data_IF_263258123065
#
_entry.id   IF_263258123065
#
_cell.length_a   1.000
_cell.length_b   1.000
_cell.length_c   1.000
_cell.angle_alpha   90.00
_cell.angle_beta   90.00
_cell.angle_gamma   90.00
#
_symmetry.space_group_name_H-M   'P 1'
#
loop_
_entity.id
_entity.type
_entity.pdbx_description
1 polymer ?
#
# COMPACT_ATOMS: atom_id res chain seq x y z
N UNK A 1 30.38 9.91 18.66
CA UNK A 1 30.60 10.37 17.50
C UNK A 1 31.71 9.06 16.72
N UNK A 2 32.21 8.12 17.06
CA UNK A 2 32.72 6.92 16.39
C UNK A 2 31.87 5.09 15.98
N UNK A 3 30.87 5.74 17.39
CA UNK A 3 29.96 4.95 17.49
C UNK A 3 28.34 4.87 16.67
N UNK A 4 28.40 6.13 16.39
CA UNK A 4 27.48 6.10 15.32
C UNK A 4 27.50 5.77 13.67
N UNK A 5 28.91 5.90 13.23
CA UNK A 5 29.23 5.31 12.15
C UNK A 5 29.63 4.06 11.80
N UNK A 6 29.50 3.15 12.56
CA UNK A 6 29.58 1.97 12.72
C UNK A 6 28.40 0.66 12.44
N UNK A 7 27.20 1.68 12.85
CA UNK A 7 26.39 1.26 12.45
C UNK A 7 25.19 1.65 11.24
N UNK A 8 25.96 2.50 10.62
CA UNK A 8 25.50 3.29 9.28
C UNK A 8 25.64 2.62 8.22
N UNK A 9 26.65 1.43 8.27
CA UNK A 9 27.02 0.96 6.95
C UNK A 9 27.02 -0.58 7.08
N UNK A 10 26.42 -1.15 8.48
CA UNK A 10 25.80 -2.48 8.52
C UNK A 10 24.39 -2.34 8.52
N UNK A 11 23.78 -2.97 7.95
CA UNK A 11 22.26 -3.27 7.67
C UNK A 11 21.83 -4.63 9.00
N UNK A 12 22.10 -3.97 9.80
CA UNK A 12 22.04 -4.79 11.47
C UNK A 12 20.59 -5.83 11.02
N UNK A 13 19.72 -4.64 10.77
CA UNK A 13 18.11 -5.64 10.61
C UNK A 13 18.01 -6.66 9.55
N UNK A 14 19.03 -6.28 8.40
CA UNK A 14 18.81 -7.41 7.72
C UNK A 14 19.74 -8.68 7.98
N UNK A 15 20.81 -8.57 8.73
CA UNK A 15 21.33 -9.32 9.42
C UNK A 15 20.67 -10.81 10.35
N UNK A 16 20.41 -9.42 10.85
CA UNK A 16 19.61 -10.12 12.02
C UNK A 16 18.48 -11.10 11.74
N UNK A 17 17.87 -10.55 10.61
CA UNK A 17 16.77 -11.16 9.71
C UNK A 17 17.56 -12.38 9.04
N UNK A 18 18.38 -12.60 8.27
CA UNK A 18 19.44 -13.68 7.81
C UNK A 18 19.17 -14.59 8.76
N UNK A 19 20.11 -14.33 9.86
CA UNK A 19 19.84 -15.06 10.68
C UNK A 19 19.28 -15.99 11.32
N UNK A 20 18.24 -15.26 11.69
CA UNK A 20 16.93 -15.64 12.22
C UNK A 20 16.22 -16.97 11.31
N UNK A 21 16.45 -16.67 10.11
CA UNK A 21 16.06 -17.46 9.11
C UNK A 21 16.80 -18.73 8.94
N UNK A 22 18.18 -18.56 9.54
CA UNK A 22 18.76 -20.22 9.07
C UNK A 22 18.40 -20.77 10.72
N UNK A 23 18.03 -21.39 10.85
CA UNK A 23 17.32 -21.86 12.42
C UNK A 23 18.63 -22.84 13.15
N UNK A 24 19.41 -23.74 11.91
CA UNK A 24 20.74 -24.57 13.01
C UNK A 24 21.74 -23.34 12.81
N UNK A 25 22.26 -22.17 12.22
CA UNK A 25 22.80 -21.19 12.72
C UNK A 25 22.38 -20.41 14.32
N UNK A 26 21.23 -20.26 13.81
CA UNK A 26 20.75 -19.55 14.92
C UNK A 26 21.27 -20.31 16.63
N UNK A 27 20.20 -21.42 16.30
CA UNK A 27 20.68 -22.37 17.24
C UNK A 27 22.50 -22.54 18.01
N UNK A 28 23.13 -22.74 16.72
CA UNK A 28 24.63 -22.19 16.91
C UNK A 28 25.39 -21.30 17.66
N UNK A 29 24.84 -20.40 17.71
CA UNK A 29 24.86 -19.07 17.69
C UNK A 29 24.80 -19.04 19.00
N UNK A 30 23.08 -19.04 19.86
CA UNK A 30 22.82 -19.37 20.99
C UNK A 30 23.61 -20.24 22.26
N UNK A 31 24.20 -21.29 21.55
CA UNK A 31 25.22 -22.49 22.38
C UNK A 31 26.36 -21.92 22.52
N UNK A 32 26.75 -21.02 21.65
CA UNK A 32 28.42 -20.39 21.60
C UNK A 32 28.09 -19.20 22.42
N UNK A 33 26.84 -18.57 22.21
CA UNK A 33 26.74 -17.29 23.77
C UNK A 33 26.64 -17.95 25.07
N UNK A 34 26.02 -18.71 25.30
CA UNK A 34 25.90 -19.43 26.80
C UNK A 34 27.40 -20.41 27.15
N UNK A 35 28.00 -20.79 25.92
CA UNK A 35 29.19 -21.32 26.49
C UNK A 35 30.45 -20.07 26.77
N UNK A 36 30.75 -19.11 26.05
CA UNK A 36 31.16 -18.17 26.36
C UNK A 36 30.95 -17.22 27.69
N UNK A 37 29.83 -17.16 27.69
CA UNK A 37 29.02 -16.70 29.35
C UNK A 37 29.54 -17.45 30.66
N UNK A 38 29.03 -19.05 29.56
CA UNK A 38 29.98 -19.98 31.52
C UNK A 38 31.63 -19.91 31.22
N UNK A 39 32.49 -19.71 30.38
CA UNK A 39 33.76 -19.89 30.09
C UNK A 39 33.89 -18.00 30.94
N UNK A 40 33.50 -17.48 30.59
CA UNK A 40 33.88 -15.70 31.90
C UNK A 40 33.27 -16.18 32.85
N UNK A 41 31.95 -16.90 33.35
CA UNK A 41 31.59 -16.88 34.44
C UNK A 41 33.03 -17.96 35.72
N UNK A 42 33.71 -18.51 34.96
CA UNK A 42 34.68 -19.47 35.71
C UNK A 42 35.84 -18.69 35.60
N UNK A 43 36.10 -17.89 34.81
CA UNK A 43 37.16 -17.16 34.92
C UNK A 43 37.00 -16.30 35.78
N UNK A 44 35.82 -15.53 36.17
CA UNK A 44 35.85 -14.72 37.35
C UNK A 44 35.35 -15.37 38.53
N UNK A 45 35.22 -16.26 39.07
CA UNK A 45 34.90 -17.42 39.82
C UNK A 45 35.12 -16.63 40.88
N UNK A 46 36.67 -16.05 41.34
CA UNK A 46 37.05 -15.45 42.41
C UNK A 46 36.63 -13.58 42.82
N UNK A 47 35.99 -13.50 41.96
CA UNK A 47 35.15 -11.59 41.55
C UNK A 47 33.93 -11.88 41.90
N UNK A 48 33.43 -12.93 41.40
CA UNK A 48 31.82 -12.86 41.35
C UNK A 48 31.13 -13.36 42.06
N UNK A 49 32.10 -14.65 42.88
CA UNK A 49 31.38 -15.69 43.97
C UNK A 49 29.63 -14.40 44.65
N UNK A 50 29.71 -13.41 45.43
CA UNK A 50 28.69 -12.92 46.23
C UNK A 50 28.03 -12.32 45.14
N UNK A 51 28.35 -12.53 43.99
CA UNK A 51 26.94 -11.34 42.69
C UNK A 51 25.74 -12.33 42.31
N UNK A 52 25.61 -13.46 42.72
CA UNK A 52 24.69 -14.41 42.16
C UNK A 52 25.35 -15.33 41.06
N UNK A 53 24.78 -16.66 41.07
CA UNK A 53 24.71 -17.36 40.06
C UNK A 53 24.83 -17.10 38.25
N UNK A 54 23.41 -16.09 38.49
CA UNK A 54 22.60 -16.36 37.24
C UNK A 54 23.17 -14.89 36.34
N UNK A 55 23.72 -13.84 36.97
CA UNK A 55 24.13 -12.75 36.72
C UNK A 55 24.67 -12.76 35.34
N UNK A 56 25.70 -13.14 34.83
CA UNK A 56 26.31 -13.24 33.60
C UNK A 56 25.48 -14.03 32.39
N UNK A 57 24.67 -15.23 33.03
CA UNK A 57 23.89 -15.96 31.93
C UNK A 57 22.93 -15.04 31.57
N UNK A 58 22.13 -13.68 32.41
CA UNK A 58 21.45 -12.98 32.26
C UNK A 58 20.88 -12.22 30.69
N UNK A 59 22.51 -11.61 30.49
CA UNK A 59 23.14 -10.94 29.45
C UNK A 59 22.91 -11.70 28.20
N UNK A 60 23.72 -12.69 28.29
CA UNK A 60 23.85 -14.38 27.27
C UNK A 60 22.56 -14.30 26.74
N UNK A 61 21.38 -14.73 27.75
CA UNK A 61 20.09 -15.20 27.33
C UNK A 61 19.42 -13.68 26.62
N UNK A 62 19.81 -12.31 26.87
CA UNK A 62 18.96 -11.36 26.27
C UNK A 62 19.98 -11.28 24.92
N UNK A 63 21.19 -11.24 24.74
CA UNK A 63 22.11 -11.62 23.58
C UNK A 63 21.48 -12.72 22.12
N UNK A 64 21.46 -13.52 23.41
CA UNK A 64 20.52 -15.00 22.30
C UNK A 64 19.37 -14.52 21.92
N UNK A 65 18.22 -13.83 22.46
CA UNK A 65 17.08 -13.35 22.08
C UNK A 65 17.04 -12.59 21.31
N UNK A 66 17.69 -11.46 21.26
CA UNK A 66 17.80 -10.51 20.41
C UNK A 66 18.34 -10.69 18.94
N UNK A 67 19.90 -11.65 19.24
CA UNK A 67 20.32 -11.72 17.97
C UNK A 67 19.38 -13.12 17.28
N UNK A 68 19.34 -14.30 17.76
CA UNK A 68 18.62 -15.53 17.73
C UNK A 68 16.93 -15.78 17.37
N UNK A 69 16.56 -15.12 18.21
CA UNK A 69 14.86 -14.95 18.14
C UNK A 69 14.80 -15.70 19.70
N UNK A 70 13.22 -16.00 19.67
CA UNK A 70 12.42 -16.48 20.60
C UNK A 70 12.54 -18.06 21.23
N UNK A 71 13.01 -18.87 20.28
CA UNK A 71 13.29 -20.61 20.36
C UNK A 71 14.50 -21.11 20.60
N UNK A 72 15.51 -20.38 19.89
CA UNK A 72 17.09 -20.32 20.38
C UNK A 72 17.55 -19.27 21.95
N UNK A 73 16.45 -18.77 22.06
CA UNK A 73 16.31 -17.65 23.28
C UNK A 73 16.01 -18.17 24.54
N UNK A 74 15.14 -19.17 24.14
CA UNK A 74 14.72 -19.84 25.29
C UNK A 74 15.32 -21.74 25.65
N UNK A 75 15.79 -22.18 24.53
CA UNK A 75 16.96 -23.06 24.60
C UNK A 75 18.19 -22.31 25.21
N UNK A 76 18.88 -21.22 25.29
CA UNK A 76 19.72 -20.63 25.61
C UNK A 76 19.35 -20.80 27.59
N UNK A 77 18.15 -20.08 27.73
CA UNK A 77 17.62 -19.83 29.17
C UNK A 77 17.71 -21.29 29.86
N UNK A 78 16.87 -22.16 29.29
CA UNK A 78 17.10 -23.90 30.22
C UNK A 78 18.66 -23.74 29.76
N UNK A 79 19.28 -24.06 28.94
CA UNK A 79 21.05 -23.85 29.17
C UNK A 79 21.85 -23.68 30.36
N UNK A 80 21.06 -22.14 30.51
CA UNK A 80 21.90 -21.22 31.83
C UNK A 80 21.39 -21.57 32.99
N UNK A 81 20.03 -22.02 33.18
CA UNK A 81 19.35 -22.81 34.27
C UNK A 81 20.16 -23.90 34.30
N UNK A 82 20.54 -25.02 33.59
CA UNK A 82 21.17 -26.18 33.77
C UNK A 82 22.84 -26.42 34.52
N UNK A 83 22.58 -25.19 33.65
CA UNK A 83 24.72 -25.14 33.24
C UNK A 83 25.17 -24.41 35.14
N UNK A 84 24.24 -23.46 35.31
CA UNK A 84 24.16 -22.68 36.38
C UNK A 84 24.01 -23.04 37.65
N UNK A 85 22.91 -24.17 37.84
CA UNK A 85 22.30 -24.80 39.05
C UNK A 85 23.29 -25.67 38.97
N UNK A 86 24.32 -26.62 38.13
CA UNK A 86 25.01 -27.48 38.64
C UNK A 86 26.33 -27.00 39.03
N UNK A 87 26.85 -26.07 38.45
CA UNK A 87 28.35 -25.44 38.41
C UNK A 87 28.22 -24.31 40.07
N UNK A 88 27.55 -23.77 39.85
CA UNK A 88 27.08 -22.19 40.45
C UNK A 88 26.10 -22.19 41.83
N UNK A 89 25.49 -23.32 41.69
CA UNK A 89 24.27 -22.92 42.97
C UNK A 89 24.60 -24.34 43.97
N UNK A 90 25.09 -24.02 45.26
CA UNK A 90 25.54 -25.08 45.90
C UNK A 90 24.36 -25.98 46.30
N UNK A 91 24.50 -28.03 46.14
CA UNK A 91 25.99 -28.16 46.35
C UNK A 91 26.56 -28.13 45.34
N UNK A 92 27.66 -27.99 44.90
CA UNK A 92 27.94 -27.51 43.89
C UNK A 92 28.30 -29.57 42.75
N UNK A 93 28.38 -29.34 41.24
CA UNK A 93 28.60 -30.36 40.78
C UNK A 93 26.98 -31.40 41.35
N UNK A 94 25.99 -30.98 41.79
CA UNK A 94 24.75 -31.60 42.32
C UNK A 94 23.68 -31.05 41.49
N UNK A 95 22.46 -31.87 41.28
CA UNK A 95 21.50 -31.18 40.81
C UNK A 95 20.27 -30.90 41.86
N UNK A 96 20.93 -31.45 43.14
CA UNK A 96 20.35 -31.55 44.64
C UNK A 96 19.94 -30.11 44.91
N UNK A 97 18.74 -29.56 45.27
CA UNK A 97 18.23 -28.72 45.86
C UNK A 97 17.62 -28.76 47.55
N UNK A 98 18.92 -28.93 48.10
CA UNK A 98 18.85 -29.10 49.65
C UNK A 98 18.34 -27.68 50.25
N UNK A 99 18.00 -26.48 50.15
CA UNK A 99 17.48 -25.62 50.22
C UNK A 99 16.34 -24.92 49.32
N UNK A 100 15.12 -24.23 50.28
CA UNK A 100 13.82 -23.61 49.49
C UNK A 100 14.44 -22.08 49.01
N UNK A 101 15.23 -21.82 49.77
CA UNK A 101 16.00 -20.46 48.72
C UNK A 101 17.07 -20.64 47.81
N UNK A 102 17.63 -21.58 47.26
CA UNK A 102 18.14 -21.95 46.29
C UNK A 102 17.40 -22.36 45.16
N UNK A 103 16.19 -22.97 45.60
CA UNK A 103 14.43 -23.66 44.82
C UNK A 103 14.18 -22.28 44.19
N UNK A 104 14.02 -21.11 44.90
CA UNK A 104 13.40 -20.11 44.46
C UNK A 104 14.30 -19.06 43.57
N UNK A 105 15.60 -19.16 44.09
CA UNK A 105 16.60 -18.28 43.13
C UNK A 105 16.73 -19.47 41.76
N UNK A 106 16.59 -20.22 41.38
CA UNK A 106 17.16 -21.05 39.98
C UNK A 106 15.52 -20.89 39.55
N UNK A 107 14.03 -20.93 39.92
CA UNK A 107 12.67 -21.15 39.60
C UNK A 107 12.50 -19.22 39.17
N UNK A 108 13.21 -18.11 39.95
CA UNK A 108 12.56 -16.93 39.53
C UNK A 108 13.40 -16.29 38.92
N UNK A 109 14.95 -17.00 38.48
CA UNK A 109 15.85 -16.92 37.41
C UNK A 109 15.26 -17.40 36.23
N UNK A 110 14.91 -18.79 36.30
CA UNK A 110 14.17 -19.09 35.17
C UNK A 110 13.05 -18.52 34.34
N UNK A 111 12.02 -17.75 35.45
CA UNK A 111 10.55 -17.07 34.77
C UNK A 111 11.08 -15.93 34.24
N UNK A 112 12.15 -15.15 35.05
CA UNK A 112 12.15 -13.69 34.73
C UNK A 112 13.05 -13.36 32.91
N UNK A 113 14.14 -14.95 33.22
CA UNK A 113 15.27 -15.24 31.70
C UNK A 113 14.08 -15.59 30.76
N UNK A 114 12.71 -15.97 30.97
CA UNK A 114 12.20 -16.14 30.03
C UNK A 114 11.05 -14.77 29.87
N UNK A 115 10.72 -14.37 30.52
CA UNK A 115 10.12 -13.12 30.36
C UNK A 115 10.81 -12.29 29.46
N UNK A 116 12.01 -11.68 29.89
CA UNK A 116 13.12 -11.36 29.19
C UNK A 116 13.32 -11.52 27.22
N UNK A 117 13.27 -12.94 27.33
CA UNK A 117 13.06 -13.58 25.88
C UNK A 117 11.41 -13.30 25.01
N UNK A 118 10.31 -13.89 25.97
CA UNK A 118 9.34 -12.52 25.44
C UNK A 118 9.94 -12.00 24.60
N UNK A 119 9.90 -10.58 26.05
CA UNK A 119 9.83 -9.09 25.49
C UNK A 119 10.89 -8.94 24.75
N UNK A 120 11.95 -9.65 24.46
CA UNK A 120 12.94 -9.03 23.85
C UNK A 120 12.63 -9.41 22.20
N UNK A 121 12.44 -11.13 21.86
CA UNK A 121 12.24 -11.04 20.61
C UNK A 121 10.91 -11.07 20.36
N UNK A 122 9.91 -10.52 20.50
CA UNK A 122 8.64 -9.75 20.45
C UNK A 122 9.10 -8.15 19.85
N UNK A 123 9.79 -7.51 21.16
CA UNK A 123 10.03 -6.36 20.19
C UNK A 123 10.73 -5.92 18.93
N UNK A 124 11.72 -7.09 19.05
CA UNK A 124 12.27 -6.89 17.68
C UNK A 124 11.57 -7.56 16.41
N UNK A 125 10.44 -8.94 17.10
CA UNK A 125 9.52 -9.00 15.72
C UNK A 125 8.77 -7.81 15.27
N UNK A 126 8.51 -6.84 15.94
CA UNK A 126 7.82 -6.08 16.19
C UNK A 126 8.35 -5.00 15.27
N UNK A 127 9.59 -4.52 15.07
CA UNK A 127 10.30 -3.65 14.47
C UNK A 127 10.52 -4.28 13.02
N UNK A 128 11.01 -5.41 13.03
CA UNK A 128 11.17 -6.09 11.80
C UNK A 128 10.19 -5.67 10.80
N UNK A 129 8.92 -6.44 11.59
CA UNK A 129 6.89 -6.15 10.70
C UNK A 129 7.22 -4.93 10.37
N UNK A 130 7.31 -3.88 11.02
CA UNK A 130 6.97 -2.27 10.91
C UNK A 130 8.37 -2.24 9.67
N UNK A 131 9.35 -2.29 9.63
CA UNK A 131 10.23 -2.14 8.73
C UNK A 131 9.55 -2.69 7.32
N UNK A 132 9.16 -4.30 6.82
CA UNK A 132 8.92 -4.71 6.18
C UNK A 132 7.50 -3.52 5.59
N UNK A 133 6.46 -3.22 6.61
CA UNK A 133 5.25 -2.46 5.99
C UNK A 133 6.09 -1.13 5.69
N UNK A 134 6.94 -0.42 6.35
CA UNK A 134 7.07 0.68 5.72
C UNK A 134 8.08 0.37 4.15
N UNK A 135 8.66 -0.54 3.84
CA UNK A 135 8.96 -0.93 2.65
C UNK A 135 8.10 -1.00 1.48
N UNK A 136 7.02 -1.99 1.77
CA UNK A 136 5.94 -2.15 1.15
C UNK A 136 5.07 -0.84 0.59
N UNK A 137 4.77 -0.05 1.43
CA UNK A 137 3.95 1.34 1.18
C UNK A 137 5.18 2.06 0.12
N UNK A 138 6.37 2.19 0.60
CA UNK A 138 7.47 2.76 -0.40
C UNK A 138 7.18 2.34 -1.53
N UNK A 139 7.53 1.17 -1.67
CA UNK A 139 7.03 0.61 -3.03
C UNK A 139 6.18 1.01 -4.05
N UNK A 140 4.82 0.62 -3.03
CA UNK A 140 3.38 1.28 -3.81
C UNK A 140 3.72 2.27 -3.72
N UNK A 141 4.06 3.33 -3.34
CA UNK A 141 4.30 5.18 -3.61
C UNK A 141 5.27 5.09 -4.60
N UNK A 142 6.07 4.48 -5.09
CA UNK A 142 7.10 4.59 -6.26
C UNK A 142 6.33 4.10 -7.25
N UNK A 143 5.64 3.34 -7.40
CA UNK A 143 5.15 2.70 -8.67
C UNK A 143 3.73 3.48 -8.78
N UNK A 144 2.83 4.01 -7.83
CA UNK A 144 2.12 4.99 -8.48
C UNK A 144 2.57 6.00 -8.90
N UNK A 145 3.40 6.91 -8.10
CA UNK A 145 4.21 8.10 -9.13
C UNK A 145 4.87 7.85 -10.12
N UNK A 146 5.60 6.81 -10.85
CA UNK A 146 6.06 6.24 -12.23
C UNK A 146 4.84 6.08 -12.77
N UNK A 147 3.76 5.49 -12.05
CA UNK A 147 2.56 5.71 -13.25
C UNK A 147 1.67 7.31 -13.53
N UNK A 148 2.17 8.25 -12.49
CA UNK A 148 1.29 9.38 -12.95
C UNK A 148 2.33 9.95 -13.69
N UNK A 149 3.93 9.92 -13.38
CA UNK A 149 4.08 10.79 -14.41
C UNK A 149 4.59 9.96 -16.06
N UNK A 150 4.26 8.92 -15.83
CA UNK A 150 3.92 7.92 -17.40
C UNK A 150 2.49 8.86 -17.93
N UNK A 151 1.30 9.06 -17.27
CA UNK A 151 0.41 9.62 -17.80
C UNK A 151 1.02 11.25 -18.29
N UNK A 152 0.96 12.28 -17.45
CA UNK A 152 1.67 13.54 -17.36
C UNK A 152 2.53 13.42 -18.18
N UNK A 153 3.42 12.54 -18.91
CA UNK A 153 4.12 12.41 -19.93
C UNK A 153 3.53 12.37 -21.72
N UNK A 154 2.82 11.38 -21.14
CA UNK A 154 1.86 10.89 -22.37
C UNK A 154 0.86 11.78 -22.45
N UNK A 155 0.25 12.74 -21.70
CA UNK A 155 0.08 14.21 -21.85
C UNK A 155 0.52 15.39 -22.51
N UNK A 156 1.80 15.49 -22.28
CA UNK A 156 2.81 16.34 -22.66
C UNK A 156 3.04 15.99 -24.19
N UNK A 157 3.33 14.98 -24.43
CA UNK A 157 3.90 14.83 -25.55
C UNK A 157 2.97 14.76 -26.32
N UNK A 158 1.53 14.61 -26.39
CA UNK A 158 0.61 14.66 -27.44
C UNK A 158 -0.18 16.32 -27.31
N UNK A 159 0.36 16.68 -26.37
CA UNK A 159 -0.34 18.06 -26.39
C UNK A 159 0.46 19.09 -27.31
N UNK A 160 1.34 19.16 -26.66
CA UNK A 160 2.99 19.68 -27.84
C UNK A 160 3.38 19.38 -28.98
N UNK A 161 2.16 19.50 -30.15
CA UNK A 161 1.93 19.09 -31.20
C UNK A 161 2.75 20.41 -32.34
N UNK A 162 3.85 19.94 -33.35
CA UNK A 162 3.92 20.73 -34.29
C UNK A 162 2.68 21.69 -34.79
N UNK A 163 2.58 22.99 -35.25
CA UNK A 163 1.56 23.31 -35.99
C UNK A 163 0.39 24.09 -34.85
N UNK A 164 0.65 24.08 -33.31
CA UNK A 164 -0.21 24.90 -32.60
C UNK A 164 0.38 26.27 -31.82
N UNK A 165 0.15 26.57 -31.87
CA UNK A 165 0.38 28.27 -30.79
C UNK A 165 1.05 27.61 -29.67
N UNK A 166 1.88 28.19 -29.05
CA UNK A 166 2.18 27.81 -27.59
C UNK A 166 1.18 28.04 -26.60
N UNK A 167 0.60 29.21 -26.67
CA UNK A 167 -0.68 29.53 -25.84
C UNK A 167 -1.49 28.90 -25.88
N UNK A 168 -1.92 28.15 -26.74
CA UNK A 168 -3.39 27.59 -27.02
C UNK A 168 -3.08 25.79 -26.27
N UNK A 169 -1.39 25.53 -26.81
CA UNK A 169 -1.00 24.48 -26.24
C UNK A 169 -0.54 24.07 -24.59
N UNK A 170 -0.57 25.72 -24.04
CA UNK A 170 -0.11 25.53 -22.47
C UNK A 170 -1.48 25.90 -21.99
N UNK A 171 -2.44 26.24 -22.70
CA UNK A 171 -3.71 26.51 -22.06
C UNK A 171 -4.75 24.71 -22.02
N UNK A 172 -4.44 23.97 -23.29
CA UNK A 172 -4.68 22.64 -23.28
C UNK A 172 -4.21 21.70 -22.54
N UNK A 173 -2.90 22.05 -22.25
CA UNK A 173 -1.86 21.38 -21.54
C UNK A 173 -2.64 21.64 -19.81
N UNK A 174 -2.54 22.54 -19.17
CA UNK A 174 -2.73 22.95 -18.35
C UNK A 174 -4.22 22.59 -17.63
N UNK A 175 -5.23 22.43 -18.42
CA UNK A 175 -6.61 22.31 -18.04
C UNK A 175 -6.99 20.77 -17.96
N UNK A 176 -6.20 19.62 -18.72
CA UNK A 176 -5.57 18.65 -18.64
C UNK A 176 -5.07 18.07 -17.34
N UNK A 177 -3.52 19.05 -16.90
CA UNK A 177 -3.66 18.35 -15.95
C UNK A 177 -4.02 18.69 -14.53
N UNK A 178 -5.08 20.02 -14.72
CA UNK A 178 -5.72 20.18 -13.64
C UNK A 178 -6.82 19.23 -13.89
N UNK A 179 -7.69 18.79 -14.40
CA UNK A 179 -8.50 17.69 -14.22
C UNK A 179 -7.63 16.38 -13.90
N UNK A 180 -6.77 16.17 -14.29
CA UNK A 180 -5.93 14.49 -13.49
C UNK A 180 -5.72 15.11 -12.30
N UNK A 181 -5.03 16.52 -11.64
CA UNK A 181 -4.84 16.74 -10.32
C UNK A 181 -6.17 16.47 -9.02
N UNK A 182 -7.13 16.99 -9.53
CA UNK A 182 -8.43 17.46 -9.01
C UNK A 182 -8.82 15.44 -8.81
N UNK A 183 -9.28 14.68 -10.04
CA UNK A 183 -9.17 13.41 -9.23
C UNK A 183 -8.02 12.72 -8.60
N UNK A 184 -6.88 12.70 -8.97
CA UNK A 184 -6.09 12.77 -8.10
C UNK A 184 -5.55 12.48 -6.54
N UNK A 185 -6.77 14.03 -6.19
CA UNK A 185 -6.80 14.55 -4.89
C UNK A 185 -8.07 13.88 -4.25
N UNK A 186 -9.27 13.63 -5.04
CA UNK A 186 -10.29 12.63 -4.62
C UNK A 186 -10.03 11.23 -4.35
N UNK A 187 -9.08 10.63 -5.20
CA UNK A 187 -8.76 8.95 -4.96
C UNK A 187 -7.91 9.62 -4.05
N UNK A 188 -6.86 10.45 -3.76
CA UNK A 188 -6.19 10.13 -2.19
C UNK A 188 -7.13 10.29 -0.55
N UNK A 189 -8.34 11.32 -0.69
CA UNK A 189 -8.80 11.06 0.12
C UNK A 189 -9.47 10.04 0.05
N UNK A 190 -10.08 9.14 -0.79
CA UNK A 190 -10.73 7.53 -0.43
C UNK A 190 -9.79 6.69 -0.94
N UNK A 191 -8.64 6.56 0.00
CA UNK A 191 -7.25 6.13 -0.04
C UNK A 191 -6.89 4.80 -1.57
N UNK A 192 -7.21 5.75 -2.49
CA UNK A 192 -6.77 5.25 -3.88
C UNK A 192 -7.51 3.81 -4.00
N UNK A 193 -8.82 3.40 -3.46
CA UNK A 193 -9.65 2.51 -3.28
C UNK A 193 -10.78 2.98 -4.93
N UNK A 194 -10.46 3.84 -5.21
CA UNK A 194 -11.62 4.29 -6.28
C UNK A 194 -12.39 6.16 -6.14
N UNK A 195 -13.19 6.31 -6.81
CA UNK A 195 -13.77 7.94 -6.82
C UNK A 195 -14.94 7.35 -7.54
N UNK A 196 -16.20 8.21 -6.99
CA UNK A 196 -17.61 8.26 -7.16
C UNK A 196 -17.77 8.49 -8.93
N UNK A 197 -18.12 7.90 -9.67
CA UNK A 197 -18.16 8.90 -11.18
C UNK A 197 -19.01 10.12 -11.42
N UNK A 198 -20.10 9.98 -10.54
CA UNK A 198 -21.10 10.78 -10.72
C UNK A 198 -20.12 12.55 -10.06
N UNK A 199 -19.26 12.05 -9.29
CA UNK A 199 -18.35 13.40 -8.73
C UNK A 199 -17.40 13.56 -9.33
N UNK A 200 -16.99 12.58 -10.30
CA UNK A 200 -16.06 12.98 -11.22
C UNK A 200 -16.39 13.73 -12.45
N UNK A 201 -17.78 13.61 -12.87
CA UNK A 201 -18.97 14.09 -13.62
C UNK A 201 -19.13 15.78 -13.27
N UNK A 202 -19.54 15.66 -12.07
CA UNK A 202 -20.34 17.31 -11.45
C UNK A 202 -18.64 18.30 -11.12
N UNK A 203 -17.66 17.93 -11.06
CA UNK A 203 -16.43 18.30 -10.76
C UNK A 203 -15.87 18.80 -11.88
N UNK A 204 -15.95 18.07 -13.29
CA UNK A 204 -15.64 18.89 -14.70
C UNK A 204 -16.54 19.32 -15.34
N UNK A 205 -17.78 19.64 -14.82
CA UNK A 205 -19.16 20.19 -15.11
C UNK A 205 -19.78 21.23 -14.43
N UNK A 206 -18.86 21.42 -13.19
CA UNK A 206 -19.52 22.13 -12.22
C UNK A 206 -19.69 23.80 -12.95
N UNK A 207 -18.92 24.68 -13.47
CA UNK A 207 -19.57 25.93 -14.60
C UNK A 207 -20.81 25.48 -15.18
N UNK A 208 -21.62 24.30 -15.71
CA UNK A 208 -22.40 23.90 -16.40
C UNK A 208 -23.67 23.27 -15.98
N UNK A 209 -23.83 23.39 -14.58
CA UNK A 209 -24.18 22.73 -14.21
C UNK A 209 -25.90 22.49 -14.02
N UNK A 210 -26.31 23.85 -14.77
CA UNK A 210 -27.55 24.28 -15.16
C UNK A 210 -27.98 23.45 -16.65
N UNK A 211 -27.11 23.05 -17.46
CA UNK A 211 -27.01 22.75 -18.87
C UNK A 211 -26.56 21.39 -18.83
N UNK A 212 -26.76 20.83 -17.49
CA UNK A 212 -26.29 19.17 -18.07
C UNK A 212 -27.13 18.50 -16.79
N UNK A 213 -27.48 17.40 -17.64
CA UNK A 213 -28.48 16.56 -16.41
C UNK A 213 -27.53 15.02 -16.76
N UNK A 214 -27.25 14.65 -15.35
CA UNK A 214 -26.59 13.13 -14.96
C UNK A 214 -27.64 12.24 -14.35
N UNK A 215 -27.55 11.03 -15.29
CA UNK A 215 -28.33 9.92 -14.74
C UNK A 215 -27.64 8.59 -14.61
N UNK A 216 -28.22 7.90 -13.43
CA UNK A 216 -27.81 5.87 -13.52
C UNK A 216 -26.20 6.55 -13.18
N UNK A 217 -24.94 7.00 -12.83
CA UNK A 217 -23.85 6.79 -12.66
C UNK A 217 -23.28 6.77 -11.33
N UNK A 218 -24.23 6.22 -10.78
CA UNK A 218 -23.97 5.81 -9.82
C UNK A 218 -23.17 4.57 -9.07
N UNK A 219 -21.93 4.63 -9.49
CA UNK A 219 -20.94 3.61 -9.37
C UNK A 219 -19.84 4.24 -8.81
N UNK A 220 -19.10 3.39 -8.22
CA UNK A 220 -17.37 4.01 -8.08
C UNK A 220 -16.51 3.47 -8.69
N UNK A 221 -15.76 3.66 -9.43
CA UNK A 221 -14.70 3.58 -10.12
C UNK A 221 -13.29 2.96 -9.87
N UNK A 222 -12.39 2.05 -10.22
CA UNK A 222 -11.13 2.02 -9.78
C UNK A 222 -10.02 3.36 -10.21
N UNK A 223 -9.21 3.38 -9.67
CA UNK A 223 -8.32 4.35 -10.27
C UNK A 223 -8.34 4.73 -11.64
N UNK A 224 -7.79 3.66 -12.06
CA UNK A 224 -7.13 4.23 -13.60
C UNK A 224 -8.56 4.43 -13.71
N UNK A 225 -9.47 4.11 -14.12
CA UNK A 225 -10.93 4.30 -15.16
C UNK A 225 -11.09 5.45 -14.57
N UNK A 226 -11.10 6.22 -12.92
CA UNK A 226 -10.87 7.71 -12.52
C UNK A 226 -10.67 8.28 -13.27
N UNK A 227 -9.64 8.27 -13.85
CA UNK A 227 -8.53 9.08 -14.07
C UNK A 227 -8.71 9.15 -15.59
N UNK A 228 -8.81 8.08 -15.91
CA UNK A 228 -9.31 7.96 -17.81
C UNK A 228 -10.59 8.84 -17.71
N UNK A 229 -11.55 8.16 -17.20
CA UNK A 229 -12.92 9.22 -17.03
C UNK A 229 -12.68 10.84 -16.58
N UNK A 230 -11.93 11.22 -15.78
CA UNK A 230 -11.65 12.38 -15.44
C UNK A 230 -11.24 13.21 -17.27
N UNK A 231 -10.01 12.66 -18.01
CA UNK A 231 -9.71 13.31 -19.16
C UNK A 231 -10.89 13.36 -20.08
N UNK A 232 -11.85 12.08 -19.98
CA UNK A 232 -12.92 11.94 -21.33
C UNK A 232 -13.61 12.93 -21.13
N UNK A 233 -14.14 12.92 -19.93
CA UNK A 233 -15.40 14.21 -19.28
C UNK A 233 -14.82 15.26 -19.83
N UNK A 234 -13.27 15.45 -19.45
CA UNK A 234 -12.66 17.34 -19.34
C UNK A 234 -12.96 17.48 -21.19
N UNK A 235 -12.41 16.18 -22.06
CA UNK A 235 -12.37 17.01 -23.19
C UNK A 235 -13.46 16.75 -24.35
N UNK A 236 -14.34 16.12 -23.66
CA UNK A 236 -15.91 16.04 -24.54
C UNK A 236 -16.44 17.46 -23.68
N UNK A 237 -16.57 18.13 -22.24
CA UNK A 237 -16.91 19.49 -22.02
C UNK A 237 -16.15 20.13 -22.69
N UNK A 238 -15.06 20.24 -22.91
CA UNK A 238 -13.73 21.56 -23.77
C UNK A 238 -14.22 21.63 -24.84
N UNK A 239 -14.65 20.21 -26.38
CA UNK A 239 -15.67 19.86 -26.81
C UNK A 239 -16.69 20.80 -27.11
N UNK A 240 -17.79 20.52 -26.11
CA UNK A 240 -19.09 20.76 -26.26
C UNK A 240 -18.75 22.35 -25.40
N UNK A 241 -18.08 22.97 -24.82
CA UNK A 241 -18.02 24.50 -25.20
C UNK A 241 -17.25 25.52 -26.52
N UNK A 242 -16.55 24.33 -26.64
CA UNK A 242 -15.69 25.63 -28.20
C UNK A 242 -16.76 25.01 -29.09
N UNK A 243 -17.19 23.95 -29.70
CA UNK A 243 -17.97 23.27 -31.08
C UNK A 243 -19.40 22.65 -31.25
N UNK A 244 -19.37 22.49 -29.28
CA UNK A 244 -21.08 21.84 -29.25
C UNK A 244 -21.69 22.83 -28.23
N UNK A 245 -23.03 21.66 -27.55
CA UNK A 245 -23.83 22.55 -27.07
C UNK A 245 -23.76 23.56 -26.18
N UNK A 246 -22.44 23.10 -25.12
CA UNK A 246 -22.01 24.25 -24.54
C UNK A 246 -21.45 25.50 -24.60
N UNK A 247 -21.89 25.51 -25.91
CA UNK A 247 -20.97 27.30 -26.77
C UNK A 247 -22.45 28.22 -26.49
N UNK A 248 -23.71 27.05 -26.39
CA UNK A 248 -24.77 28.42 -26.27
C UNK A 248 -25.64 28.17 -24.89
N UNK A 249 -26.37 29.21 -24.65
CA UNK A 249 -27.26 29.02 -23.53
C UNK A 249 -28.79 28.04 -23.64
N UNK A 250 -29.17 28.12 -24.99
CA UNK A 250 -29.94 26.74 -25.12
C UNK A 250 -29.68 25.29 -25.30
N UNK A 251 -28.11 25.09 -25.43
CA UNK A 251 -27.34 23.80 -25.62
C UNK A 251 -27.70 23.24 -24.22
N UNK A 252 -27.77 21.72 -24.28
CA UNK A 252 -28.19 21.18 -23.17
C UNK A 252 -27.00 18.96 -23.24
N UNK A 253 -26.41 18.92 -22.33
CA UNK A 253 -25.79 17.60 -22.19
C UNK A 253 -26.17 16.84 -21.25
N UNK A 254 -26.72 15.78 -22.11
CA UNK A 254 -27.38 14.85 -21.12
C UNK A 254 -26.28 13.43 -20.93
N UNK A 255 -25.73 13.19 -19.47
CA UNK A 255 -24.71 12.06 -19.84
C UNK A 255 -25.97 10.43 -19.05
N UNK A 256 -25.70 9.73 -19.15
CA UNK A 256 -26.42 8.89 -18.60
C UNK A 256 -25.19 7.35 -18.56
N UNK A 257 -25.42 6.67 -17.56
CA UNK A 257 -24.94 5.15 -17.07
C UNK A 257 -25.56 4.33 -16.86
N UNK A 258 -25.53 3.46 -17.54
CA UNK A 258 -26.61 1.93 -17.23
C UNK A 258 -25.44 0.72 -16.98
N UNK A 259 -26.11 0.09 -15.95
CA UNK A 259 -25.18 -0.99 -16.17
C UNK A 259 -25.92 -2.82 -16.41
N UNK A 260 -26.01 -3.09 -17.81
CA UNK A 260 -26.93 -4.40 -18.01
C UNK A 260 -26.05 -5.62 -17.49
N UNK A 261 -26.94 -6.78 -16.63
CA UNK A 261 -26.98 -7.80 -16.52
C UNK A 261 -26.94 -8.00 -14.95
N UNK A 262 -26.99 -8.94 -14.56
CA UNK A 262 -27.11 -9.66 -13.23
C UNK A 262 -25.95 -10.34 -12.81
N UNK A 263 -25.63 -10.03 -11.63
CA UNK A 263 -24.62 -10.69 -10.48
C UNK A 263 -23.21 -10.60 -11.34
N UNK A 264 -22.23 -9.78 -11.48
CA UNK A 264 -21.02 -9.11 -11.35
C UNK A 264 -20.67 -9.36 -12.93
N UNK A 265 -21.22 -9.92 -13.97
CA UNK A 265 -20.71 -10.07 -15.38
C UNK A 265 -21.46 -9.35 -16.10
N UNK A 266 -21.65 -7.44 -15.41
CA UNK A 266 -22.28 -6.41 -15.88
C UNK A 266 -21.74 -5.82 -16.99
N UNK A 267 -21.97 -5.51 -17.85
CA UNK A 267 -21.71 -4.51 -19.29
C UNK A 267 -22.29 -3.23 -18.36
N UNK A 268 -20.93 -2.02 -18.35
CA UNK A 268 -21.25 -0.77 -18.12
C UNK A 268 -21.47 0.13 -19.13
N UNK A 269 -22.49 1.08 -19.54
CA UNK A 269 -22.42 1.81 -20.74
C UNK A 269 -22.39 3.49 -19.82
N UNK A 270 -21.30 4.06 -20.45
CA UNK A 270 -21.28 5.30 -20.47
C UNK A 270 -21.90 6.31 -22.08
N UNK A 271 -23.00 7.19 -21.25
CA UNK A 271 -23.46 7.92 -22.62
C UNK A 271 -23.51 9.41 -22.62
N UNK A 272 -22.37 10.18 -23.47
CA UNK A 272 -22.38 11.30 -23.26
C UNK A 272 -23.63 12.36 -24.78
N UNK A 273 -24.28 12.98 -24.51
CA UNK A 273 -25.34 13.55 -25.11
C UNK A 273 -25.79 14.45 -25.66
N UNK A 274 -25.36 15.85 -26.52
CA UNK A 274 -25.66 16.94 -26.76
C UNK A 274 -26.80 17.41 -27.92
N UNK A 275 -27.18 18.28 -27.26
CA UNK A 275 -28.04 18.73 -28.28
C UNK A 275 -28.96 19.97 -28.34
N UNK A 276 -29.34 21.04 -28.99
CA UNK A 276 -29.69 22.72 -28.52
C UNK A 276 -28.07 23.59 -28.64
N UNK A 277 -27.48 22.83 -29.60
CA UNK A 277 -25.96 23.77 -30.20
C UNK A 277 -26.16 23.90 -31.24
N UNK A 278 -24.82 24.22 -31.65
CA UNK A 278 -24.75 24.58 -33.40
C UNK A 278 -24.71 23.42 -33.95
N UNK A 279 -25.05 23.17 -35.15
CA UNK A 279 -24.63 21.95 -35.77
C UNK A 279 -23.42 21.51 -36.02
N UNK A 280 -23.04 20.07 -35.64
CA UNK A 280 -22.01 19.73 -35.78
C UNK A 280 -21.57 18.76 -37.21
N UNK A 281 -20.38 18.66 -37.21
CA UNK A 281 -19.74 17.70 -38.07
C UNK A 281 -18.57 17.21 -37.59
N UNK A 282 -18.64 16.19 -38.20
CA UNK A 282 -16.85 15.31 -37.80
C UNK A 282 -15.45 15.93 -38.57
N UNK A 283 -14.73 16.55 -37.43
CA UNK A 283 -14.01 17.09 -37.56
C UNK A 283 -12.79 17.23 -38.59
N UNK A 284 -12.33 17.51 -39.79
CA UNK A 284 -11.66 17.39 -41.09
C UNK A 284 -10.42 16.79 -40.35
N UNK A 285 -9.58 16.84 -39.33
CA UNK A 285 -8.80 16.12 -39.10
C UNK A 285 -8.78 15.49 -37.48
N UNK A 286 -8.33 14.51 -37.30
CA UNK A 286 -8.06 14.26 -36.22
C UNK A 286 -7.24 14.81 -35.45
N UNK A 287 -7.68 15.70 -34.38
CA UNK A 287 -7.09 16.32 -33.38
C UNK A 287 -6.69 14.90 -32.20
N UNK A 288 -6.10 15.36 -31.05
CA UNK A 288 -5.64 15.42 -29.95
C UNK A 288 -6.90 14.63 -29.10
N UNK A 289 -7.78 15.31 -29.01
CA UNK A 289 -9.01 15.13 -28.41
C UNK A 289 -9.41 13.91 -28.71
N UNK A 290 -9.79 13.42 -30.08
CA UNK A 290 -9.93 12.10 -30.44
C UNK A 290 -9.25 11.09 -29.84
N UNK A 291 -7.73 11.53 -29.52
CA UNK A 291 -6.87 10.31 -29.31
C UNK A 291 -7.27 10.05 -27.56
N UNK A 292 -7.97 11.15 -26.95
CA UNK A 292 -7.94 11.09 -25.45
C UNK A 292 -9.47 9.97 -25.56
N UNK A 293 -10.21 10.37 -26.50
CA UNK A 293 -11.32 9.94 -26.48
C UNK A 293 -11.75 8.76 -26.97
N UNK A 294 -10.82 7.96 -27.55
CA UNK A 294 -10.82 6.69 -28.35
C UNK A 294 -9.33 5.87 -27.78
N UNK A 295 -8.10 6.60 -27.69
CA UNK A 295 -6.98 5.49 -27.44
C UNK A 295 -7.28 5.35 -25.49
N UNK A 296 -7.50 6.34 -25.15
CA UNK A 296 -7.63 6.22 -23.56
C UNK A 296 -8.97 5.64 -22.81
N UNK A 297 -9.98 5.71 -23.63
CA UNK A 297 -11.12 4.65 -23.57
C UNK A 297 -10.69 3.45 -23.83
N UNK A 298 -9.67 2.95 -24.82
CA UNK A 298 -9.41 1.38 -25.13
C UNK A 298 -8.97 0.88 -23.99
N UNK A 299 -8.32 1.53 -23.05
CA UNK A 299 -7.74 0.99 -22.05
C UNK A 299 -8.28 0.04 -20.96
N UNK A 300 -9.56 0.77 -21.11
CA UNK A 300 -10.54 0.00 -20.05
C UNK A 300 -12.12 -0.32 -20.97
N UNK A 301 -12.21 0.08 -21.77
CA UNK A 301 -13.74 -0.33 -22.50
C UNK A 301 -13.39 -1.41 -23.89
N UNK A 302 -14.61 -1.87 -24.07
CA UNK A 302 -14.49 -3.00 -25.57
C UNK A 302 -15.08 -2.31 -26.85
N UNK A 303 -16.26 -1.26 -26.56
CA UNK A 303 -16.57 -0.44 -27.80
C UNK A 303 -16.84 1.02 -27.30
N UNK A 304 -16.10 2.06 -28.10
CA UNK A 304 -16.12 3.22 -28.14
C UNK A 304 -16.60 3.90 -29.49
N UNK A 305 -17.87 4.93 -29.21
CA UNK A 305 -18.40 4.97 -30.18
C UNK A 305 -18.43 6.80 -30.09
N UNK A 306 -18.61 7.36 -31.55
CA UNK A 306 -18.69 8.74 -31.66
C UNK A 306 -19.09 8.99 -32.79
N UNK A 307 -20.65 9.77 -32.87
CA UNK A 307 -21.57 9.63 -33.39
C UNK A 307 -21.84 11.83 -34.03
N UNK A 308 -21.63 12.23 -35.23
CA UNK A 308 -21.58 13.28 -35.18
C UNK A 308 -22.72 13.57 -35.85
N UNK A 309 -24.18 14.22 -35.85
CA UNK A 309 -25.19 14.63 -36.73
C UNK A 309 -25.77 16.23 -36.41
N UNK A 310 -26.63 16.60 -37.06
CA UNK A 310 -27.01 17.82 -37.08
C UNK A 310 -27.29 18.39 -36.32
N UNK A 311 -28.64 17.37 -35.65
CA UNK A 311 -28.98 17.49 -33.80
C UNK A 311 -28.23 17.43 -32.96
N UNK A 312 -26.95 16.76 -32.72
CA UNK A 312 -25.88 17.31 -32.00
C UNK A 312 -24.86 16.02 -32.06
N UNK A 313 -24.23 15.95 -30.64
CA UNK A 313 -23.06 14.96 -30.82
C UNK A 313 -23.22 13.77 -30.24
N UNK A 314 -22.91 12.74 -30.07
CA UNK A 314 -22.86 11.73 -29.08
C UNK A 314 -21.79 10.89 -28.82
N UNK A 315 -21.61 10.52 -27.82
CA UNK A 315 -20.49 9.71 -27.35
C UNK A 315 -21.19 8.35 -26.38
N UNK A 316 -20.51 7.31 -26.87
CA UNK A 316 -20.78 5.97 -26.14
C UNK A 316 -19.21 5.18 -25.52
N UNK A 317 -19.17 4.77 -24.73
CA UNK A 317 -18.55 3.33 -24.44
C UNK A 317 -18.98 2.36 -23.51
N UNK A 318 -18.82 1.33 -23.82
CA UNK A 318 -19.43 0.23 -22.84
C UNK A 318 -17.50 -0.53 -22.52
N UNK A 319 -18.12 -1.08 -21.39
CA UNK A 319 -16.74 -1.05 -20.61
C UNK A 319 -17.35 -3.24 -19.87
N UNK A 320 -16.72 -4.12 -19.64
CA UNK A 320 -17.07 -4.72 -18.33
C UNK A 320 -17.17 -3.99 -17.20
N UNK A 321 -17.99 -4.36 -16.46
CA UNK A 321 -18.34 -3.45 -15.09
C UNK A 321 -16.91 -3.91 -14.42
N UNK A 322 -16.42 -5.34 -13.79
CA UNK A 322 -15.14 -5.68 -13.31
C UNK A 322 -14.08 -5.34 -14.18
N UNK A 323 -13.80 -4.40 -14.75
CA UNK A 323 -12.71 -4.08 -15.30
C UNK A 323 -12.68 -2.40 -14.82
N UNK A 324 -13.80 -1.87 -14.37
CA UNK A 324 -13.98 -0.80 -14.05
C UNK A 324 -13.91 0.06 -12.59
N UNK A 325 -14.96 -1.14 -12.14
CA UNK A 325 -15.58 -1.29 -10.62
C UNK A 325 -14.22 -0.95 -9.35
N UNK A 326 -14.79 0.12 -8.28
CA UNK A 326 -13.26 0.18 -7.39
C UNK A 326 -14.01 -1.57 -6.42
N UNK A 327 -12.37 -1.92 -5.98
CA UNK A 327 -12.66 -2.77 -5.02
C UNK A 327 -13.41 -2.66 -4.14
N UNK A 328 -14.54 -3.35 -3.50
CA UNK A 328 -15.08 -3.32 -2.23
C UNK A 328 -14.38 -3.54 -1.69
N UNK A 329 -14.59 -2.22 -0.33
CA UNK A 329 -13.94 -2.24 0.75
C UNK A 329 -14.21 -3.26 1.29
N UNK A 330 -13.71 -4.21 1.74
CA UNK A 330 -14.13 -5.71 3.09
C UNK A 330 -14.06 -4.93 3.67
N UNK A 331 -15.87 -4.93 4.76
CA UNK A 331 -16.50 -4.55 5.60
C UNK A 331 -16.15 -4.99 6.74
N UNK A 332 -14.85 -4.66 7.97
CA UNK A 332 -14.55 -4.82 9.12
C UNK A 332 -15.58 -6.66 9.53
N UNK A 333 -16.85 -6.45 9.50
CA UNK A 333 -17.84 -7.72 9.30
C UNK A 333 -17.17 -9.30 8.79
N UNK A 334 -16.68 -8.53 7.59
CA UNK A 334 -16.13 -9.40 6.71
C UNK A 334 -14.71 -10.72 6.81
N UNK A 335 -14.02 -9.67 7.39
CA UNK A 335 -12.42 -9.55 8.29
C UNK A 335 -12.64 -10.68 9.36
N UNK A 336 -13.96 -10.22 10.20
CA UNK A 336 -14.11 -10.86 11.38
C UNK A 336 -14.47 -12.63 10.69
N UNK A 337 -15.57 -12.84 10.17
CA UNK A 337 -15.90 -13.98 9.90
C UNK A 337 -14.53 -14.97 9.06
N UNK A 338 -13.85 -14.25 8.48
CA UNK A 338 -12.76 -15.05 7.52
C UNK A 338 -11.75 -15.40 8.77
N UNK A 339 -11.44 -14.60 9.97
CA UNK A 339 -10.62 -15.05 11.18
C UNK A 339 -11.43 -16.02 11.74
N UNK A 340 -12.54 -16.05 12.33
CA UNK A 340 -13.17 -17.16 12.66
C UNK A 340 -13.30 -18.61 11.51
N UNK A 341 -13.28 -18.62 10.49
CA UNK A 341 -13.47 -20.15 9.71
C UNK A 341 -11.96 -20.58 9.55
N UNK A 342 -10.65 -19.70 9.98
CA UNK A 342 -9.77 -19.90 9.93
C UNK A 342 -9.49 -20.37 11.22
N UNK A 343 -9.97 -20.90 12.48
CA UNK A 343 -9.19 -20.57 13.56
C UNK A 343 -10.03 -22.49 14.11
N UNK A 344 -11.14 -22.94 13.11
CA UNK A 344 -11.96 -24.16 13.36
C UNK A 344 -11.04 -25.13 12.45
#
# INVERSE_FOLDING_TARGET
>A
MLLGKVFENYDLLAWLRRLRQRRLEAYGVALLVVALATLLRMLLWGVVSEAGPFTIYSLAIIIAALVCGFWPGMMATVLSVLIGSYFFVPPTFSFALFSTKEAWTVAMFAVVASINVALVSGLVAVLLRHEDRQLLLFRELQHRSQNLFAVIQAIASRTLIEGQTIANAKEVFAGRLNALARTHSMLANNAFLGAPLKEIVAQELTSFSDQVTVTGCDIAVNTRAAESFALIIHELATNAVKYGALSTRQGRVAIQCSIDGANGSGQFRFEWRESGGPPVSPPARKGFGSTILFEVAKQFSQDVQAKFSPEGFTYQLRSLLAGIEAPRAESPASLAAATQERAV
#
